data_IF_680550609934
#
_entry.id   IF_680550609934
#
_cell.length_a   1.000
_cell.length_b   1.000
_cell.length_c   1.000
_cell.angle_alpha   90.00
_cell.angle_beta   90.00
_cell.angle_gamma   90.00
#
_symmetry.space_group_name_H-M   'P 1'
#
loop_
_entity.id
_entity.type
_entity.pdbx_description
1 polymer ?
#
# COMPACT_ATOMS: atom_id res chain seq x y z
N UNK A 1 -20.27 72.54 2.82
CA UNK A 1 -20.24 70.63 2.23
C UNK A 1 -20.89 69.25 2.12
N UNK A 2 -21.49 68.92 1.93
CA UNK A 2 -21.99 67.21 2.50
C UNK A 2 -21.49 66.79 1.61
N UNK A 3 -20.71 65.55 1.88
CA UNK A 3 -20.27 64.40 1.11
C UNK A 3 -21.42 63.27 0.91
N UNK A 4 -22.22 62.98 0.18
CA UNK A 4 -23.30 61.97 0.22
C UNK A 4 -22.17 60.05 0.22
N UNK A 5 -22.67 59.82 1.00
CA UNK A 5 -22.38 58.24 1.39
C UNK A 5 -23.14 57.27 0.59
N UNK A 6 -22.73 57.07 -0.30
CA UNK A 6 -23.33 56.25 -1.18
C UNK A 6 -22.92 55.07 -0.91
N UNK A 7 -23.93 54.29 -0.15
CA UNK A 7 -24.18 52.98 0.40
C UNK A 7 -24.43 51.53 -0.66
N UNK A 8 -22.77 51.06 -0.82
CA UNK A 8 -23.55 49.62 -1.86
C UNK A 8 -24.00 49.01 -1.73
N UNK A 9 -25.52 48.78 -2.08
CA UNK A 9 -26.44 47.31 -1.61
C UNK A 9 -25.84 46.56 -2.22
N UNK A 10 -25.28 45.59 -1.80
CA UNK A 10 -24.75 44.18 -2.36
C UNK A 10 -26.21 43.80 -2.31
N UNK A 11 -26.68 42.76 -3.43
CA UNK A 11 -27.99 42.22 -3.95
C UNK A 11 -27.41 40.50 -2.79
N UNK A 12 -28.56 40.13 -2.45
CA UNK A 12 -28.51 38.87 -1.93
C UNK A 12 -28.03 37.79 -2.74
N UNK A 13 -28.00 38.01 -4.01
CA UNK A 13 -27.54 37.26 -5.31
C UNK A 13 -25.80 37.08 -5.04
N UNK A 14 -25.57 38.10 -4.82
CA UNK A 14 -23.54 38.59 -5.06
C UNK A 14 -23.48 37.79 -3.79
N UNK A 15 -24.12 37.88 -2.87
CA UNK A 15 -23.60 37.17 -1.38
C UNK A 15 -23.62 35.09 -0.94
N UNK A 16 -25.00 35.17 -2.15
CA UNK A 16 -25.09 33.30 -2.49
C UNK A 16 -23.71 32.87 -3.17
N UNK A 17 -23.83 33.92 -4.11
CA UNK A 17 -23.11 33.48 -5.29
C UNK A 17 -21.44 33.17 -4.91
N UNK A 18 -21.23 34.17 -3.94
CA UNK A 18 -19.63 33.97 -3.46
C UNK A 18 -19.58 32.70 -2.33
N UNK A 19 -20.31 32.45 -1.76
CA UNK A 19 -20.37 31.61 -0.50
C UNK A 19 -20.43 30.31 -1.34
N UNK A 20 -21.40 29.87 -2.12
CA UNK A 20 -21.34 28.76 -2.96
C UNK A 20 -19.61 28.52 -3.48
N UNK A 21 -18.99 29.28 -4.29
CA UNK A 21 -17.72 29.27 -5.19
C UNK A 21 -16.63 28.69 -3.97
N UNK A 22 -16.82 29.44 -2.81
CA UNK A 22 -16.06 29.59 -1.44
C UNK A 22 -15.95 27.98 -1.07
N UNK A 23 -17.47 27.42 -0.74
CA UNK A 23 -17.50 25.67 -0.49
C UNK A 23 -17.14 24.94 -1.37
N UNK A 24 -17.35 25.34 -2.70
CA UNK A 24 -16.95 24.41 -3.79
C UNK A 24 -15.23 24.86 -3.78
N UNK A 25 -14.72 25.79 -3.62
CA UNK A 25 -13.18 25.86 -3.62
C UNK A 25 -12.63 25.32 -2.61
N UNK A 26 -13.27 25.04 -1.12
CA UNK A 26 -12.94 24.68 0.17
C UNK A 26 -12.69 23.15 0.17
N UNK A 27 -14.33 22.45 -0.39
CA UNK A 27 -14.29 20.94 -0.92
C UNK A 27 -13.19 20.58 -1.57
N UNK A 28 -13.08 21.35 -2.88
CA UNK A 28 -11.88 20.61 -3.53
C UNK A 28 -10.38 20.69 -2.94
N UNK A 29 -9.87 21.54 -1.82
CA UNK A 29 -8.95 21.45 -1.35
C UNK A 29 -8.53 20.74 -0.61
N UNK A 30 -9.87 20.07 0.27
CA UNK A 30 -10.03 19.12 1.14
C UNK A 30 -9.39 17.96 0.85
N UNK A 31 -9.98 17.52 -1.00
CA UNK A 31 -9.94 16.23 -1.58
C UNK A 31 -8.05 16.06 -2.46
N UNK A 32 -7.40 17.33 -2.04
CA UNK A 32 -6.02 17.06 -2.94
C UNK A 32 -4.93 17.07 -1.88
N UNK A 33 -5.28 16.92 -0.43
CA UNK A 33 -4.03 16.35 0.72
C UNK A 33 -4.02 15.29 0.49
N UNK A 34 -3.55 14.62 -1.05
CA UNK A 34 -2.77 13.05 -0.91
C UNK A 34 -1.63 13.32 -0.04
N UNK A 35 -1.81 12.47 0.59
CA UNK A 35 -0.63 11.88 1.61
C UNK A 35 0.50 11.72 0.83
N UNK A 36 1.52 12.86 0.73
CA UNK A 36 3.17 12.81 -0.05
C UNK A 36 3.46 11.66 1.07
N UNK A 37 3.61 10.79 1.76
CA UNK A 37 4.49 9.92 2.54
C UNK A 37 4.47 8.44 1.61
N UNK A 38 3.41 8.48 0.90
CA UNK A 38 3.54 6.86 -0.06
C UNK A 38 2.99 6.14 0.68
N UNK A 39 2.52 6.25 1.81
CA UNK A 39 1.53 5.56 2.78
C UNK A 39 0.54 5.77 3.07
N UNK A 40 -0.27 5.71 2.22
CA UNK A 40 -1.71 6.88 2.33
C UNK A 40 -2.60 5.60 3.09
N UNK A 41 -3.59 6.68 4.16
CA UNK A 41 -4.72 5.82 4.74
C UNK A 41 -5.52 4.79 4.46
N UNK A 42 -5.66 3.80 4.60
CA UNK A 42 -6.64 2.65 4.12
C UNK A 42 -6.28 1.77 3.12
N UNK A 43 -4.80 1.84 3.00
CA UNK A 43 -4.03 1.04 2.08
C UNK A 43 -3.19 -0.26 2.65
N UNK A 44 -2.85 0.04 4.18
CA UNK A 44 -2.08 -0.45 4.80
C UNK A 44 -2.63 -1.95 4.46
N UNK A 45 -1.50 -2.78 4.43
CA UNK A 45 -1.16 -4.50 3.91
C UNK A 45 -2.68 -5.37 4.38
N UNK A 46 -2.86 -5.30 5.72
CA UNK A 46 -3.61 -6.24 6.98
C UNK A 46 -5.31 -5.71 6.51
N UNK A 47 -5.43 -4.25 6.01
CA UNK A 47 -6.50 -3.70 5.76
C UNK A 47 -7.16 -3.85 4.19
N UNK A 48 -5.95 -3.48 3.64
CA UNK A 48 -6.42 -3.41 1.87
C UNK A 48 -6.54 -4.54 1.42
N UNK A 49 -5.19 -5.77 1.70
CA UNK A 49 -5.25 -6.99 1.17
C UNK A 49 -5.37 -8.27 2.73
N UNK A 50 -6.55 -8.16 3.01
CA UNK A 50 -6.52 -9.16 4.15
C UNK A 50 -6.65 -10.40 3.80
N UNK A 51 -6.90 -11.10 2.59
CA UNK A 51 -6.50 -12.67 2.13
C UNK A 51 -4.68 -13.16 1.92
N UNK A 52 -3.89 -11.90 1.82
CA UNK A 52 -2.27 -12.18 1.77
C UNK A 52 -1.95 -11.99 2.54
N UNK A 53 -2.32 -10.99 3.78
CA UNK A 53 -1.84 -10.53 4.89
C UNK A 53 -2.81 -11.39 6.39
N UNK A 54 -2.09 -11.92 6.85
CA UNK A 54 -3.00 -12.46 8.21
C UNK A 54 -2.10 -11.50 9.44
N UNK A 55 -2.55 -10.99 10.05
CA UNK A 55 -1.63 -10.98 11.38
C UNK A 55 -1.55 -12.22 12.08
N UNK A 56 -0.89 -12.57 12.96
CA UNK A 56 -0.60 -13.78 13.72
C UNK A 56 0.35 -13.46 14.63
N UNK A 57 0.69 -12.55 15.35
CA UNK A 57 0.96 -11.66 16.46
C UNK A 57 1.50 -9.96 16.16
N UNK A 58 1.13 -9.12 16.82
CA UNK A 58 1.21 -7.85 17.19
C UNK A 58 1.31 -7.33 18.72
N UNK A 59 2.29 -6.13 18.54
CA UNK A 59 2.19 -5.39 19.95
C UNK A 59 2.55 -3.60 19.14
N UNK A 60 2.77 -3.02 20.43
CA UNK A 60 3.83 -1.68 20.25
C UNK A 60 4.77 -1.79 19.10
N UNK A 61 5.94 -2.71 19.10
CA UNK A 61 6.74 -2.61 18.33
C UNK A 61 6.66 -3.37 17.40
N UNK A 62 6.12 -4.71 17.22
CA UNK A 62 6.30 -5.47 15.72
C UNK A 62 4.64 -5.80 15.61
N UNK A 63 4.68 -5.83 14.26
CA UNK A 63 3.69 -6.77 13.62
C UNK A 63 4.35 -8.14 12.81
N UNK A 64 3.58 -8.86 13.03
CA UNK A 64 4.10 -9.94 12.61
C UNK A 64 3.16 -10.77 12.06
N UNK A 65 3.06 -10.45 10.33
CA UNK A 65 2.00 -11.25 9.45
C UNK A 65 2.88 -12.65 8.94
N UNK A 66 1.62 -13.50 8.50
CA UNK A 66 2.04 -14.39 7.39
C UNK A 66 1.27 -13.96 6.05
N UNK A 67 2.04 -14.13 4.82
CA UNK A 67 1.71 -13.77 3.95
C UNK A 67 1.47 -15.28 3.11
N UNK A 68 0.25 -14.71 2.34
CA UNK A 68 0.00 -15.70 0.77
C UNK A 68 0.20 -15.14 0.08
N UNK A 69 0.98 -15.68 -1.69
CA UNK A 69 0.64 -15.15 -2.87
C UNK A 69 -0.52 -15.27 -3.40
N UNK A 70 -1.24 -14.26 -4.14
CA UNK A 70 -2.31 -14.99 -4.98
C UNK A 70 -2.51 -15.68 -5.56
N UNK A 71 -3.42 -16.57 -5.82
CA UNK A 71 -3.90 -17.93 -6.99
C UNK A 71 -2.93 -17.34 -8.44
N UNK A 72 -2.67 -18.46 -8.83
CA UNK A 72 -2.26 -18.15 -10.36
C UNK A 72 -3.64 -17.19 -11.31
N UNK A 73 -2.81 -16.49 -11.79
CA UNK A 73 -3.83 -15.26 -13.01
C UNK A 73 -4.60 -14.30 -11.66
N UNK A 74 -3.84 -14.35 -10.27
CA UNK A 74 -4.78 -13.14 -9.99
C UNK A 74 -3.43 -12.18 -8.97
N UNK A 75 -4.60 -10.89 -9.43
CA UNK A 75 -3.44 -9.69 -8.29
C UNK A 75 -4.35 -9.61 -6.98
N UNK A 76 -3.16 -9.81 -5.87
CA UNK A 76 -4.09 -8.58 -4.67
C UNK A 76 -4.42 -7.77 -4.94
N UNK A 77 -4.89 -6.51 -3.66
CA UNK A 77 -5.52 -5.26 -4.00
C UNK A 77 -4.22 -4.55 -3.32
N UNK A 78 -4.11 -3.44 -3.99
CA UNK A 78 -3.25 -2.44 -3.68
C UNK A 78 -2.78 -2.25 -2.37
N UNK A 79 -2.03 -2.34 -2.07
CA UNK A 79 -1.37 -2.41 -0.67
C UNK A 79 0.10 -1.48 0.07
N UNK A 80 0.31 -1.08 1.11
CA UNK A 80 1.29 -0.62 1.34
C UNK A 80 1.98 -1.57 2.91
N UNK A 81 3.33 -1.56 2.79
CA UNK A 81 3.91 -1.76 4.23
C UNK A 81 4.45 -0.97 4.65
N UNK A 82 4.71 0.61 5.95
CA UNK A 82 4.53 1.64 5.93
C UNK A 82 6.03 1.32 7.04
N UNK A 83 6.22 -0.09 7.23
CA UNK A 83 7.10 -0.36 8.42
C UNK A 83 8.18 -1.04 7.44
N UNK A 84 9.79 -0.63 8.01
CA UNK A 84 11.02 -1.64 7.85
C UNK A 84 10.34 -3.06 8.25
N UNK A 85 10.79 -4.01 7.44
CA UNK A 85 10.65 -5.64 8.00
C UNK A 85 11.73 -6.51 7.74
N UNK A 86 11.49 -7.58 8.41
CA UNK A 86 12.21 -8.89 8.09
C UNK A 86 11.15 -9.62 6.66
N UNK A 87 11.64 -9.89 5.98
CA UNK A 87 10.91 -11.06 4.88
C UNK A 87 11.72 -12.33 4.74
N UNK A 88 10.80 -13.34 5.67
CA UNK A 88 10.92 -14.93 6.23
C UNK A 88 10.52 -15.34 4.60
N UNK A 89 11.36 -16.69 4.18
CA UNK A 89 10.68 -17.61 3.41
C UNK A 89 11.51 -18.43 3.72
N UNK A 90 10.79 -19.87 3.66
CA UNK A 90 11.51 -21.09 3.51
C UNK A 90 11.43 -21.92 2.54
N UNK A 91 12.49 -21.74 2.29
CA UNK A 91 13.52 -22.75 0.99
C UNK A 91 12.81 -23.94 0.92
N UNK A 92 11.93 -23.99 -0.13
CA UNK A 92 11.36 -25.54 -0.14
C UNK A 92 12.22 -26.04 -1.17
N UNK A 93 13.15 -25.51 -1.91
CA UNK A 93 14.33 -25.86 -2.91
C UNK A 93 13.88 -26.13 -4.07
N UNK A 94 12.73 -25.46 -4.40
CA UNK A 94 12.35 -25.45 -6.19
C UNK A 94 12.25 -23.83 -6.75
N UNK A 95 12.28 -23.53 -7.83
CA UNK A 95 12.50 -22.38 -7.92
C UNK A 95 11.15 -21.21 -7.48
N UNK A 96 11.32 -19.89 -7.23
CA UNK A 96 11.08 -18.85 -7.21
C UNK A 96 9.60 -18.87 -8.21
N UNK A 97 8.42 -18.28 -7.67
CA UNK A 97 7.20 -17.87 -8.32
C UNK A 97 7.83 -17.13 -9.21
N UNK A 98 6.91 -17.25 -10.48
CA UNK A 98 6.81 -15.95 -11.40
C UNK A 98 6.05 -15.09 -10.85
N UNK A 99 6.22 -14.03 -10.93
CA UNK A 99 5.32 -12.80 -10.41
C UNK A 99 5.73 -11.99 -11.04
N UNK A 100 4.28 -10.87 -11.14
CA UNK A 100 4.18 -9.30 -11.63
C UNK A 100 4.33 -8.17 -10.10
N UNK A 101 5.34 -7.39 -9.93
CA UNK A 101 5.18 -6.46 -9.37
C UNK A 101 4.32 -5.25 -9.53
N UNK A 102 3.13 -5.12 -9.79
CA UNK A 102 2.41 -3.59 -9.76
C UNK A 102 2.90 -1.99 -9.17
N UNK A 103 3.44 -1.45 -9.57
CA UNK A 103 3.45 -0.05 -8.33
C UNK A 103 2.60 0.93 -8.20
N UNK A 104 1.92 1.62 -7.41
CA UNK A 104 0.95 2.39 -7.19
C UNK A 104 0.79 3.81 -8.45
N UNK A 105 2.17 3.68 -9.08
CA UNK A 105 2.47 4.70 -10.34
C UNK A 105 1.96 4.07 -11.65
N UNK A 106 1.11 2.97 -11.63
CA UNK A 106 0.85 2.25 -12.86
C UNK A 106 1.97 1.41 -13.17
N UNK A 107 3.01 1.30 -13.23
CA UNK A 107 4.40 0.96 -13.36
C UNK A 107 4.83 -1.12 -12.87
N UNK A 108 4.64 -1.88 -13.90
CA UNK A 108 4.98 -2.98 -13.83
C UNK A 108 6.37 -3.44 -14.11
N UNK A 109 6.85 -4.21 -12.60
CA UNK A 109 7.94 -5.16 -13.43
C UNK A 109 7.79 -6.67 -13.13
N UNK A 110 8.01 -7.07 -14.25
CA UNK A 110 8.26 -8.52 -14.50
C UNK A 110 8.90 -9.33 -13.25
N UNK A 111 8.87 -10.19 -12.79
CA UNK A 111 9.71 -11.00 -11.91
C UNK A 111 9.79 -12.63 -12.45
N UNK A 112 10.09 -12.84 -13.26
CA UNK A 112 10.40 -14.05 -13.68
C UNK A 112 10.61 -15.44 -12.55
N UNK A 113 10.56 -16.57 -13.09
CA UNK A 113 11.25 -17.41 -11.74
C UNK A 113 12.47 -17.73 -12.05
N UNK A 114 12.99 -17.91 -10.84
CA UNK A 114 14.58 -18.19 -10.86
C UNK A 114 14.39 -19.14 -9.98
N UNK A 115 15.86 -20.14 -10.18
CA UNK A 115 16.38 -21.04 -9.26
C UNK A 115 16.69 -20.59 -7.88
N UNK A 116 16.18 -21.46 -7.17
CA UNK A 116 16.57 -21.10 -5.85
C UNK A 116 17.81 -21.21 -5.71
N UNK A 117 18.04 -20.46 -4.21
CA UNK A 117 19.69 -20.55 -4.20
C UNK A 117 20.03 -21.70 -3.36
N UNK A 118 19.25 -22.29 -2.88
CA UNK A 118 20.02 -23.74 -2.68
C UNK A 118 20.19 -23.76 -1.46
N UNK A 119 19.33 -23.59 -0.32
CA UNK A 119 19.66 -24.64 1.13
C UNK A 119 18.26 -25.11 1.80
N UNK A 120 17.47 -26.08 0.52
CA UNK A 120 16.51 -26.36 0.93
C UNK A 120 15.85 -27.00 2.65
N UNK A 121 14.90 -26.56 2.98
CA UNK A 121 14.58 -26.93 4.77
C UNK A 121 15.00 -25.83 5.70
N UNK A 122 15.67 -24.64 5.08
CA UNK A 122 16.09 -23.32 5.74
C UNK A 122 15.03 -22.10 5.64
N UNK A 123 15.16 -21.45 6.41
CA UNK A 123 14.70 -19.93 6.12
C UNK A 123 15.79 -18.80 5.69
N UNK A 124 15.28 -18.47 4.47
CA UNK A 124 15.63 -17.43 3.83
C UNK A 124 15.30 -16.00 4.77
N UNK A 125 16.23 -14.89 5.00
CA UNK A 125 15.69 -13.88 5.63
C UNK A 125 16.31 -12.44 4.91
N UNK A 126 15.25 -11.42 4.72
CA UNK A 126 15.35 -11.00 3.37
C UNK A 126 15.34 -9.40 4.45
N UNK A 127 16.01 -8.64 4.24
CA UNK A 127 15.62 -6.97 4.96
C UNK A 127 14.42 -5.78 4.22
N UNK A 128 13.76 -5.68 4.25
CA UNK A 128 12.88 -5.16 3.19
C UNK A 128 13.21 -3.58 4.21
N UNK A 129 13.00 -2.51 3.09
CA UNK A 129 12.75 -1.01 3.65
C UNK A 129 10.89 -1.06 3.73
N UNK A 130 10.26 0.24 4.12
CA UNK A 130 8.73 0.07 3.92
C UNK A 130 8.85 0.42 2.20
N UNK A 131 7.86 -0.32 1.84
CA UNK A 131 7.21 -0.43 0.24
C UNK A 131 6.25 0.37 0.43
N UNK A 132 6.36 1.33 -0.72
CA UNK A 132 5.24 2.25 -1.07
C UNK A 132 3.60 1.37 -1.74
N UNK A 133 2.82 1.75 -2.02
CA UNK A 133 1.87 1.27 -2.66
C UNK A 133 2.33 0.45 -3.75
N UNK A 134 1.88 -1.27 -3.75
CA UNK A 134 2.13 -2.11 -4.88
C UNK A 134 1.28 -2.98 -4.59
N UNK A 135 0.93 -3.97 -5.81
CA UNK A 135 1.03 -5.03 -5.55
C UNK A 135 1.16 -6.60 -6.48
N UNK A 136 0.87 -7.73 -5.80
CA UNK A 136 1.39 -8.54 -6.20
C UNK A 136 0.56 -9.29 -7.22
N UNK A 137 0.89 -9.77 -8.64
CA UNK A 137 0.55 -10.80 -9.16
C UNK A 137 1.12 -12.41 -9.22
N UNK A 138 0.46 -13.03 -9.25
CA UNK A 138 1.35 -14.04 -9.44
C UNK A 138 0.74 -15.01 -11.04
N UNK A 139 1.76 -14.96 -11.94
CA UNK A 139 2.01 -15.38 -13.12
C UNK A 139 1.75 -17.07 -13.29
N UNK A 140 2.58 -17.72 -12.36
CA UNK A 140 2.92 -18.96 -12.40
C UNK A 140 3.72 -19.48 -10.83
N UNK A 141 3.05 -20.89 -10.16
CA UNK A 141 4.02 -21.42 -9.38
C UNK A 141 4.81 -22.31 -9.83
N UNK A 142 5.87 -22.35 -9.72
CA UNK A 142 6.47 -23.62 -9.89
C UNK A 142 5.80 -25.19 -8.77
N UNK A 143 5.83 -26.11 -9.69
CA UNK A 143 5.37 -27.17 -8.50
C UNK A 143 6.60 -27.70 -7.59
N UNK A 144 6.51 -27.27 -6.53
CA UNK A 144 6.35 -27.76 -5.30
C UNK A 144 5.87 -28.19 -4.00
N UNK A 145 6.15 -29.46 -3.43
CA UNK A 145 5.30 -30.77 -2.82
C UNK A 145 4.72 -29.65 -1.49
N UNK A 146 5.36 -28.30 -0.66
CA UNK A 146 4.62 -28.19 0.26
C UNK A 146 4.31 -26.28 -0.41
N UNK A 147 3.33 -25.54 -0.05
CA UNK A 147 3.34 -24.74 -0.22
C UNK A 147 3.93 -23.06 1.01
N UNK A 148 5.10 -22.27 0.38
CA UNK A 148 6.06 -21.57 0.91
C UNK A 148 5.56 -20.86 2.09
N UNK A 149 6.02 -21.29 3.04
CA UNK A 149 5.54 -20.27 4.21
C UNK A 149 6.23 -18.97 3.84
N UNK A 150 5.51 -17.99 3.98
CA UNK A 150 5.93 -16.49 4.00
C UNK A 150 5.86 -15.74 5.43
N UNK A 151 6.90 -15.37 5.99
CA UNK A 151 6.47 -14.32 7.25
C UNK A 151 6.81 -13.29 6.84
N UNK A 152 6.25 -12.04 7.43
CA UNK A 152 6.39 -10.80 7.42
C UNK A 152 6.60 -10.36 8.76
N UNK A 153 7.91 -10.06 9.47
CA UNK A 153 8.38 -9.03 10.95
C UNK A 153 8.26 -7.42 10.55
N UNK A 154 7.35 -6.64 10.52
CA UNK A 154 7.28 -5.36 10.52
C UNK A 154 7.48 -5.01 12.09
N UNK A 155 8.93 -3.93 11.98
CA UNK A 155 9.02 -3.39 13.25
C UNK A 155 8.69 -1.73 13.21
N UNK A 156 7.74 -1.43 14.12
CA UNK A 156 7.23 0.05 14.65
C UNK A 156 7.97 0.82 14.85
N UNK A 157 9.05 0.94 14.44
CA UNK A 157 9.30 2.12 15.05
C UNK A 157 9.32 2.92 13.75
N UNK A 158 9.11 4.52 14.63
CA UNK A 158 9.08 6.00 14.00
C UNK A 158 11.05 6.18 13.68
N UNK A 159 10.85 5.99 12.67
CA UNK A 159 12.46 6.87 12.27
C UNK A 159 12.74 8.02 13.14
#
# INVERSE_FOLDING_TARGET
MRVPTRFLKLSAITVGVITIVFVIFAGHFCLYAQDKSGFPDGYDAVQAAPNSHRVIFENTFVRVLEVTMPPVGKTEPLHHHRWPSFFLDWDTGGPSPHVRYHRGDGSVVDQPSEPSPKHPGHWSVQWMKPEPLHAIETVEFPPSPDEPGLIRVELKFNP
#
